data_IF_385088579762
#
_entry.id   IF_385088579762
#
_cell.length_a   1.000
_cell.length_b   1.000
_cell.length_c   1.000
_cell.angle_alpha   90.00
_cell.angle_beta   90.00
_cell.angle_gamma   90.00
#
_symmetry.space_group_name_H-M   'P 1'
#
loop_
_entity.id
_entity.type
_entity.pdbx_description
1 polymer ?
#
# COMPACT_ATOMS: atom_id res chain seq x y z
N UNK A 1 -19.80 13.92 -29.44
CA UNK A 1 -18.48 12.87 -29.77
C UNK A 1 -17.96 11.23 -28.71
N UNK A 2 -18.33 10.70 -29.67
CA UNK A 2 -17.92 9.54 -28.98
C UNK A 2 -16.51 9.23 -28.34
N UNK A 3 -16.45 9.44 -26.53
CA UNK A 3 -15.16 9.50 -26.23
C UNK A 3 -14.69 8.11 -26.78
N UNK A 4 -13.19 8.65 -27.18
CA UNK A 4 -12.12 7.08 -27.62
C UNK A 4 -11.96 6.56 -26.46
N UNK A 5 -12.05 5.13 -26.96
CA UNK A 5 -12.04 3.88 -25.36
C UNK A 5 -10.66 4.14 -24.75
N UNK A 6 -10.26 4.25 -23.64
CA UNK A 6 -8.89 4.59 -22.83
C UNK A 6 -8.15 3.60 -22.94
N UNK A 7 -6.79 3.92 -23.12
CA UNK A 7 -5.91 2.35 -23.34
C UNK A 7 -5.59 2.07 -21.32
N UNK A 8 -5.59 1.00 -21.13
CA UNK A 8 -5.93 0.77 -19.77
C UNK A 8 -4.49 -0.38 -19.85
N UNK A 9 -4.05 0.03 -18.51
CA UNK A 9 -2.43 -1.09 -18.46
C UNK A 9 -3.00 -1.61 -17.14
N UNK A 10 -2.71 -3.25 -16.95
CA UNK A 10 -3.30 -4.14 -15.65
C UNK A 10 -1.97 -4.58 -15.18
N UNK A 11 -1.85 -3.93 -13.76
CA UNK A 11 -0.37 -4.26 -13.57
C UNK A 11 -0.54 -5.47 -12.11
N UNK A 12 0.05 -6.33 -12.82
CA UNK A 12 0.38 -7.43 -12.03
C UNK A 12 1.30 -7.79 -10.87
N UNK A 13 1.82 -7.33 -9.80
CA UNK A 13 2.69 -7.89 -8.66
C UNK A 13 2.92 -9.45 -8.77
N UNK A 14 3.76 -10.00 -9.40
CA UNK A 14 4.10 -11.46 -8.97
C UNK A 14 5.21 -11.97 -8.20
N UNK A 15 5.17 -12.99 -7.17
CA UNK A 15 6.52 -13.51 -6.40
C UNK A 15 6.18 -14.73 -6.41
N UNK A 16 7.20 -16.07 -6.82
CA UNK A 16 7.20 -17.32 -6.63
C UNK A 16 5.84 -18.01 -6.96
N UNK A 17 5.31 -16.98 -7.92
CA UNK A 17 3.85 -17.87 -9.07
C UNK A 17 3.87 -18.86 -9.99
N UNK A 18 4.65 -19.14 -10.56
CA UNK A 18 5.09 -20.43 -11.58
C UNK A 18 3.69 -21.34 -11.62
N UNK A 19 2.81 -21.54 -10.77
CA UNK A 19 2.08 -22.49 -10.75
C UNK A 19 0.45 -21.89 -11.56
N UNK A 20 0.66 -20.50 -11.24
CA UNK A 20 -0.51 -20.22 -11.28
C UNK A 20 -0.55 -18.86 -12.70
N UNK A 21 0.30 -17.90 -13.07
CA UNK A 21 0.74 -17.17 -14.12
C UNK A 21 -0.27 -16.88 -15.58
N UNK A 22 0.57 -18.54 -15.51
CA UNK A 22 -0.31 -18.60 -16.91
C UNK A 22 -1.94 -18.41 -16.99
N UNK A 23 -2.23 -19.28 -15.97
CA UNK A 23 -3.89 -19.43 -15.92
C UNK A 23 -4.55 -17.63 -15.65
N UNK A 24 -3.69 -17.21 -14.69
CA UNK A 24 -4.10 -16.02 -14.45
C UNK A 24 -4.00 -15.09 -15.79
N UNK A 25 -2.90 -14.81 -16.79
CA UNK A 25 -3.16 -14.62 -17.30
C UNK A 25 -3.93 -14.35 -18.61
N UNK A 26 -4.36 -16.02 -19.36
CA UNK A 26 -5.29 -16.30 -19.94
C UNK A 26 -6.76 -15.96 -19.67
N UNK A 27 -7.24 -16.13 -18.57
CA UNK A 27 -7.91 -15.50 -17.72
C UNK A 27 -8.51 -13.93 -17.78
N UNK A 28 -7.19 -13.11 -17.82
CA UNK A 28 -7.52 -11.54 -17.65
C UNK A 28 -7.44 -11.18 -19.38
N UNK A 29 -6.95 -11.91 -19.89
CA UNK A 29 -6.64 -11.42 -21.71
C UNK A 29 -8.42 -12.10 -22.24
N UNK A 30 -8.67 -13.07 -21.80
CA UNK A 30 -10.19 -13.64 -22.11
C UNK A 30 -11.13 -12.36 -21.35
N UNK A 31 -11.03 -11.97 -20.20
CA UNK A 31 -12.34 -10.83 -19.75
C UNK A 31 -11.31 -9.31 -20.62
N UNK A 32 -10.40 -8.68 -20.64
CA UNK A 32 -10.07 -7.58 -21.55
C UNK A 32 -10.36 -7.96 -23.03
N UNK A 33 -11.02 -8.86 -23.52
CA UNK A 33 -10.48 -8.97 -24.91
C UNK A 33 -12.59 -8.75 -25.10
N UNK A 34 -13.55 -9.16 -23.75
CA UNK A 34 -15.15 -8.88 -23.68
C UNK A 34 -15.00 -7.11 -23.27
N UNK A 35 -14.13 -6.57 -22.80
CA UNK A 35 -14.52 -5.37 -22.25
C UNK A 35 -13.96 -4.24 -23.79
N UNK A 36 -13.16 -4.64 -24.55
CA UNK A 36 -12.28 -4.20 -25.77
C UNK A 36 -13.59 -4.67 -26.77
N UNK A 37 -14.33 -5.72 -26.55
CA UNK A 37 -15.63 -6.06 -27.66
C UNK A 37 -17.18 -5.28 -27.18
N UNK A 38 -16.97 -4.91 -25.94
CA UNK A 38 -17.83 -3.67 -25.66
C UNK A 38 -17.00 -2.08 -25.43
N UNK A 39 -16.53 -2.03 -25.98
CA UNK A 39 -15.88 -0.88 -26.20
C UNK A 39 -15.39 0.11 -25.23
N UNK A 40 -14.98 -0.45 -23.91
CA UNK A 40 -14.98 0.09 -22.73
C UNK A 40 -13.76 0.34 -22.33
N UNK A 41 -12.75 -0.04 -23.16
CA UNK A 41 -11.26 -0.12 -23.12
C UNK A 41 -10.87 -0.25 -24.51
N UNK A 42 -10.00 0.77 -24.86
CA UNK A 42 -9.19 0.32 -26.53
C UNK A 42 -8.54 -0.96 -26.63
N UNK A 43 -8.57 -1.26 -28.13
CA UNK A 43 -7.62 -2.65 -28.01
C UNK A 43 -6.44 -2.95 -27.97
N UNK A 44 -5.83 -1.37 -27.60
CA UNK A 44 -4.52 -1.46 -27.30
C UNK A 44 -4.19 -1.23 -25.70
N UNK A 45 -4.71 -2.16 -24.58
CA UNK A 45 -5.03 -2.35 -23.79
C UNK A 45 -3.87 -3.54 -23.61
N UNK A 46 -2.77 -3.27 -22.43
CA UNK A 46 -2.39 -4.56 -21.99
C UNK A 46 -1.78 -4.65 -20.40
N UNK A 47 -1.28 -5.50 -20.39
CA UNK A 47 -0.93 -6.22 -19.25
C UNK A 47 0.45 -6.08 -18.91
N UNK A 48 0.48 -5.71 -17.34
CA UNK A 48 1.92 -5.62 -17.00
C UNK A 48 2.82 -6.47 -15.69
N UNK A 49 3.75 -7.39 -16.13
CA UNK A 49 3.55 -8.81 -15.13
C UNK A 49 5.10 -7.97 -14.67
N UNK A 50 4.90 -7.68 -13.10
CA UNK A 50 6.03 -7.57 -12.35
C UNK A 50 6.57 -8.56 -11.48
N UNK A 51 7.72 -9.46 -11.52
CA UNK A 51 8.53 -9.63 -11.00
C UNK A 51 9.13 -9.39 -9.93
N UNK A 52 8.91 -9.66 -8.72
CA UNK A 52 9.49 -8.84 -7.64
C UNK A 52 10.60 -10.23 -6.79
N UNK A 53 11.86 -10.49 -8.10
CA UNK A 53 12.84 -11.04 -7.18
C UNK A 53 12.67 -12.60 -7.03
N UNK A 54 11.84 -13.39 -8.02
CA UNK A 54 11.09 -14.76 -7.85
C UNK A 54 12.29 -15.45 -7.82
N UNK A 55 12.32 -16.61 -6.79
CA UNK A 55 13.67 -17.27 -7.06
C UNK A 55 13.41 -18.86 -8.14
N UNK A 56 12.07 -18.85 -8.06
CA UNK A 56 11.28 -19.95 -8.94
C UNK A 56 11.17 -19.72 -10.45
N UNK A 57 11.18 -20.42 -11.23
CA UNK A 57 10.55 -20.29 -13.00
C UNK A 57 9.83 -19.30 -13.10
N UNK A 58 9.37 -18.43 -12.16
CA UNK A 58 7.94 -17.45 -12.58
C UNK A 58 8.88 -16.31 -13.63
N UNK A 59 10.15 -15.69 -13.69
CA UNK A 59 10.60 -14.85 -14.33
C UNK A 59 10.84 -15.38 -16.04
N UNK A 60 10.80 -16.59 -15.91
CA UNK A 60 11.37 -17.33 -17.17
C UNK A 60 9.77 -17.61 -17.87
N UNK A 61 8.63 -17.93 -16.84
CA UNK A 61 7.74 -18.27 -17.40
C UNK A 61 7.11 -16.70 -18.23
N UNK A 62 6.93 -15.39 -17.35
CA UNK A 62 7.01 -13.98 -17.99
C UNK A 62 7.41 -14.07 -19.03
N UNK A 63 8.90 -14.26 -19.40
CA UNK A 63 9.71 -13.68 -20.60
C UNK A 63 8.85 -14.60 -21.47
N UNK A 64 8.76 -15.71 -21.31
CA UNK A 64 8.23 -16.46 -22.95
C UNK A 64 6.70 -16.13 -23.01
N UNK A 65 6.01 -15.67 -22.23
CA UNK A 65 4.90 -14.91 -22.05
C UNK A 65 5.06 -14.11 -23.01
N UNK A 66 5.65 -13.27 -22.48
CA UNK A 66 5.80 -11.40 -23.26
C UNK A 66 6.41 -11.60 -24.71
N UNK A 67 7.54 -12.60 -24.82
CA UNK A 67 7.70 -12.87 -26.36
C UNK A 67 6.71 -13.69 -26.94
N UNK A 68 5.79 -14.29 -26.83
CA UNK A 68 4.72 -15.05 -27.47
C UNK A 68 3.56 -13.84 -27.70
N UNK A 69 3.36 -13.03 -26.94
CA UNK A 69 2.58 -11.45 -27.22
C UNK A 69 2.60 -10.21 -26.63
N UNK A 70 4.28 -9.85 -27.51
CA UNK A 70 4.15 -8.46 -27.14
C UNK A 70 3.78 -7.02 -27.76
N UNK A 71 2.36 -7.52 -28.33
CA UNK A 71 1.42 -6.34 -28.03
C UNK A 71 0.67 -6.14 -27.09
N UNK A 72 0.34 -7.30 -26.37
CA UNK A 72 -0.77 -7.43 -25.38
C UNK A 72 0.30 -7.76 -23.45
N UNK A 73 1.16 -8.17 -23.47
CA UNK A 73 1.90 -8.47 -22.35
C UNK A 73 3.14 -7.84 -22.03
N UNK A 74 3.35 -6.62 -21.43
CA UNK A 74 4.83 -6.11 -20.88
C UNK A 74 5.12 -6.58 -19.28
N UNK A 75 6.46 -6.83 -19.18
CA UNK A 75 7.40 -7.59 -18.47
C UNK A 75 8.44 -6.08 -17.41
N UNK A 76 8.26 -6.42 -16.05
CA UNK A 76 9.29 -5.90 -15.19
C UNK A 76 9.85 -6.48 -14.22
N UNK A 77 11.32 -7.16 -14.03
CA UNK A 77 11.96 -7.60 -13.44
C UNK A 77 12.57 -6.92 -12.16
N UNK A 78 12.30 -6.61 -10.97
CA UNK A 78 12.52 -6.30 -9.91
C UNK A 78 14.61 -7.04 -9.77
N UNK A 79 15.59 -6.36 -8.85
CA UNK A 79 16.78 -7.10 -9.04
C UNK A 79 16.47 -7.94 -7.45
N UNK A 80 15.88 -7.43 -6.97
CA UNK A 80 15.38 -8.66 -5.58
C UNK A 80 14.23 -8.25 -5.15
N UNK A 81 13.68 -9.38 -4.32
CA UNK A 81 12.05 -9.26 -3.82
C UNK A 81 12.30 -7.63 -2.70
N UNK A 82 11.59 -6.54 -2.62
CA UNK A 82 11.27 -5.54 -2.44
C UNK A 82 9.78 -5.50 -1.90
N UNK A 83 8.78 -6.96 -1.40
CA UNK A 83 7.72 -6.54 -1.27
C UNK A 83 6.35 -6.13 -2.08
N UNK A 84 5.28 -7.08 -2.37
CA UNK A 84 4.20 -6.52 -2.62
C UNK A 84 3.88 -4.92 -3.16
N UNK A 85 3.92 -4.24 -2.19
CA UNK A 85 3.81 -2.64 -2.43
C UNK A 85 4.55 -2.52 -3.03
N UNK A 86 5.63 -2.12 -3.34
CA UNK A 86 7.61 -1.92 -3.68
C UNK A 86 6.97 -2.24 -5.59
N UNK A 87 6.53 -3.78 -5.17
CA UNK A 87 6.68 -4.31 -6.52
C UNK A 87 5.76 -4.01 -7.42
N UNK A 88 4.60 -3.63 -6.64
CA UNK A 88 3.59 -2.74 -7.30
C UNK A 88 3.58 -1.24 -8.00
N UNK A 89 3.80 -0.60 -7.09
CA UNK A 89 4.34 1.20 -7.33
C UNK A 89 5.71 0.65 -8.56
N UNK A 90 6.39 -0.17 -8.45
CA UNK A 90 7.33 -0.26 -9.96
C UNK A 90 6.53 -0.70 -10.84
N UNK A 91 5.59 -1.04 -11.06
CA UNK A 91 4.86 -1.58 -12.13
C UNK A 91 4.03 -0.46 -12.67
N UNK A 92 3.31 0.42 -11.68
CA UNK A 92 2.46 1.29 -11.34
C UNK A 92 3.27 2.61 -12.17
N UNK A 93 4.21 3.01 -11.28
CA UNK A 93 4.91 4.17 -12.10
C UNK A 93 5.91 4.18 -13.60
N UNK A 94 6.03 2.55 -13.94
CA UNK A 94 6.33 2.24 -15.42
C UNK A 94 5.40 2.29 -16.52
N UNK A 95 4.24 3.10 -15.76
CA UNK A 95 2.73 3.38 -16.97
C UNK A 95 2.62 4.47 -17.12
N UNK A 96 3.10 5.63 -16.56
CA UNK A 96 3.63 7.09 -16.74
C UNK A 96 3.27 7.43 -17.95
N UNK A 97 2.38 7.84 -18.54
CA UNK A 97 2.58 8.12 -19.97
C UNK A 97 2.23 7.46 -21.56
N UNK A 98 2.54 5.85 -20.81
CA UNK A 98 2.07 5.00 -22.05
C UNK A 98 0.98 4.31 -21.68
N UNK A 99 -0.32 4.65 -20.72
CA UNK A 99 -1.68 4.48 -20.42
C UNK A 99 -2.43 5.69 -19.91
N UNK A 100 -3.77 5.57 -20.50
CA UNK A 100 -4.75 6.63 -19.96
C UNK A 100 -5.33 6.52 -18.54
N UNK A 101 -5.09 5.37 -17.88
CA UNK A 101 -4.88 4.34 -16.98
C UNK A 101 -4.14 3.47 -16.35
N UNK A 102 -4.17 2.96 -15.55
CA UNK A 102 -3.71 1.65 -14.56
C UNK A 102 -4.64 0.88 -14.18
N UNK A 103 -5.35 -0.38 -14.18
CA UNK A 103 -6.06 -1.06 -12.97
C UNK A 103 -4.80 -2.10 -12.17
N UNK A 104 -4.73 -2.42 -11.22
CA UNK A 104 -3.66 -3.32 -10.09
C UNK A 104 -4.56 -4.16 -9.86
N UNK A 105 -3.71 -5.39 -10.15
CA UNK A 105 -4.83 -6.85 -9.28
C UNK A 105 -3.73 -7.72 -8.70
N UNK A 106 -4.10 -8.49 -8.13
CA UNK A 106 -3.15 -9.31 -7.32
C UNK A 106 -2.76 -10.99 -8.79
N UNK A 107 -2.03 -11.36 -8.42
CA UNK A 107 -1.76 -12.69 -9.27
C UNK A 107 -3.03 -13.92 -8.98
N UNK A 108 -3.86 -14.13 -7.56
CA UNK A 108 -4.31 -14.58 -7.16
C UNK A 108 -5.65 -15.05 -7.96
N UNK A 109 -5.94 -14.10 -8.60
CA UNK A 109 -7.39 -14.29 -9.27
C UNK A 109 -8.96 -14.00 -8.21
N UNK A 110 -8.62 -13.40 -7.25
CA UNK A 110 -9.35 -13.58 -5.97
C UNK A 110 -10.75 -12.17 -6.57
N UNK A 111 -9.69 -11.27 -7.22
CA UNK A 111 -10.38 -10.22 -7.47
C UNK A 111 -11.40 -10.54 -8.82
N UNK A 112 -12.77 -10.10 -8.84
CA UNK A 112 -13.75 -9.83 -9.90
C UNK A 112 -13.34 -9.24 -11.09
N UNK A 113 -12.89 -9.32 -12.26
CA UNK A 113 -12.44 -8.74 -13.30
C UNK A 113 -13.95 -7.80 -14.04
N UNK A 114 -15.36 -8.81 -13.49
CA UNK A 114 -16.25 -7.93 -13.76
C UNK A 114 -16.64 -6.58 -13.25
N UNK A 115 -15.80 -6.35 -12.53
CA UNK A 115 -15.52 -4.69 -11.58
C UNK A 115 -15.19 -4.07 -12.06
N UNK A 116 -14.19 -4.05 -13.36
CA UNK A 116 -12.94 -3.68 -14.06
C UNK A 116 -13.83 -2.62 -15.07
N UNK A 117 -15.18 -3.07 -15.62
CA UNK A 117 -15.81 -2.84 -16.41
C UNK A 117 -16.55 -1.06 -15.63
N UNK A 118 -17.17 -1.62 -14.47
CA UNK A 118 -17.43 -0.30 -13.70
C UNK A 118 -17.01 0.59 -13.47
N UNK A 119 -15.07 0.15 -12.70
CA UNK A 119 -13.91 0.93 -12.51
C UNK A 119 -14.07 2.12 -13.92
N UNK A 120 -13.98 1.59 -15.03
CA UNK A 120 -13.58 2.16 -16.01
C UNK A 120 -14.76 3.20 -16.83
N UNK A 121 -16.20 2.81 -16.62
CA UNK A 121 -17.55 3.91 -16.38
C UNK A 121 -17.20 4.92 -15.70
N UNK A 122 -16.40 4.93 -14.40
CA UNK A 122 -16.22 5.92 -13.31
C UNK A 122 -15.09 6.71 -13.76
N UNK A 123 -14.03 5.77 -14.03
CA UNK A 123 -12.74 7.03 -14.51
C UNK A 123 -13.58 7.65 -16.10
N UNK A 124 -14.81 7.42 -16.96
CA UNK A 124 -14.95 8.07 -18.07
C UNK A 124 -15.74 9.16 -17.09
N UNK A 125 -16.61 8.64 -16.77
CA UNK A 125 -17.22 10.28 -15.65
C UNK A 125 -16.59 10.92 -14.90
N UNK A 126 -15.13 10.97 -14.94
CA UNK A 126 -14.01 11.81 -14.58
C UNK A 126 -13.31 11.44 -12.93
N UNK A 127 -13.92 10.55 -12.65
CA UNK A 127 -13.04 9.81 -11.71
C UNK A 127 -11.63 9.47 -11.79
N UNK A 128 -10.36 9.95 -11.04
CA UNK A 128 -9.09 9.74 -11.63
C UNK A 128 -8.46 8.43 -10.59
N UNK A 129 -9.55 8.08 -9.58
CA UNK A 129 -9.17 7.25 -8.52
C UNK A 129 -10.17 6.04 -8.22
N UNK A 130 -10.67 4.82 -8.88
CA UNK A 130 -11.58 3.98 -7.98
C UNK A 130 -10.98 2.85 -7.84
N UNK A 131 -11.88 2.45 -6.69
CA UNK A 131 -11.48 2.00 -5.01
C UNK A 131 -12.24 0.83 -5.42
N UNK A 132 -11.49 -1.10 -5.79
CA UNK A 132 -12.76 -2.06 -5.50
C UNK A 132 -12.40 -2.41 -3.65
N UNK A 133 -13.79 -1.99 -3.51
CA UNK A 133 -14.32 -2.18 -1.78
C UNK A 133 -14.75 -3.77 -2.28
N UNK A 134 -14.19 -5.05 -1.11
CA UNK A 134 -14.73 -5.88 -0.84
C UNK A 134 -15.97 -6.16 -0.35
N UNK A 135 -17.07 -6.58 -0.73
CA UNK A 135 -18.56 -6.74 0.20
C UNK A 135 -18.05 -7.69 1.47
N UNK A 136 -18.86 -7.32 2.39
CA UNK A 136 -18.75 -7.89 3.95
C UNK A 136 -19.71 -9.85 3.69
N UNK A 137 -18.84 -10.28 4.22
CA UNK A 137 -19.32 -11.76 3.88
C UNK A 137 -20.32 -11.78 5.30
N UNK A 138 -21.86 -12.14 4.86
CA UNK A 138 -22.61 -12.35 5.54
C UNK A 138 -22.30 -13.69 6.65
N UNK A 139 -21.17 -14.08 6.28
CA UNK A 139 -21.03 -15.44 7.09
C UNK A 139 -19.84 -15.18 8.24
N UNK A 140 -19.04 -13.80 8.10
CA UNK A 140 -17.84 -13.87 9.78
C UNK A 140 -18.96 -13.86 10.68
N UNK A 141 -18.47 -14.27 11.81
CA UNK A 141 -19.27 -14.29 12.79
C UNK A 141 -19.28 -12.83 13.59
N UNK A 142 -20.30 -12.57 14.45
CA UNK A 142 -20.62 -11.33 14.97
C UNK A 142 -19.04 -11.04 15.66
N UNK A 143 -18.27 -11.80 16.54
CA UNK A 143 -16.93 -11.37 16.72
C UNK A 143 -15.87 -11.03 15.98
N UNK A 144 -15.84 -11.80 14.93
CA UNK A 144 -15.22 -11.05 14.11
C UNK A 144 -15.46 -10.33 13.53
N UNK A 145 -16.36 -9.80 12.64
CA UNK A 145 -17.25 -8.19 12.72
C UNK A 145 -16.67 -6.86 13.45
N UNK A 146 -17.10 -7.63 14.61
CA UNK A 146 -17.02 -6.26 15.20
C UNK A 146 -15.59 -6.06 15.81
N UNK A 147 -14.74 -6.86 16.23
CA UNK A 147 -13.20 -6.37 16.39
C UNK A 147 -12.56 -6.23 15.11
N UNK A 148 -13.17 -6.12 13.99
CA UNK A 148 -12.40 -5.22 12.78
C UNK A 148 -13.18 -4.12 12.59
N UNK A 149 -13.76 -3.81 12.95
CA UNK A 149 -14.85 -2.64 12.77
C UNK A 149 -13.84 -1.58 13.95
N UNK A 150 -13.87 -2.07 15.48
CA UNK A 150 -13.19 -1.73 16.39
C UNK A 150 -11.70 -1.27 15.34
N UNK A 151 -11.01 -2.28 15.26
CA UNK A 151 -9.98 -1.86 14.74
C UNK A 151 -9.52 -0.64 13.39
N UNK A 152 -10.54 -0.96 12.94
CA UNK A 152 -10.79 -0.20 11.02
C UNK A 152 -11.48 1.81 12.74
N UNK A 153 -12.18 1.74 13.04
CA UNK A 153 -12.25 2.89 13.88
C UNK A 153 -11.10 3.16 15.10
N UNK A 154 -10.26 2.53 15.14
CA UNK A 154 -9.29 2.94 16.46
C UNK A 154 -7.91 3.50 15.48
N UNK A 155 -7.72 2.81 14.14
CA UNK A 155 -6.53 3.04 13.02
C UNK A 155 -7.44 4.72 12.41
N UNK A 156 -8.43 4.85 12.52
CA UNK A 156 -9.28 5.83 11.38
C UNK A 156 -8.91 7.44 12.94
N UNK A 157 -9.23 6.76 13.96
CA UNK A 157 -8.76 7.46 15.33
C UNK A 157 -7.25 8.20 15.59
N UNK A 158 -6.51 7.05 15.25
CA UNK A 158 -5.01 7.46 15.23
C UNK A 158 -4.73 7.98 14.00
N UNK A 159 -5.22 8.58 13.03
CA UNK A 159 -5.33 9.52 12.15
C UNK A 159 -4.97 9.02 10.71
N UNK A 160 -4.77 7.37 10.31
CA UNK A 160 -4.37 6.84 9.30
C UNK A 160 -5.94 6.71 8.83
N UNK A 161 -6.47 7.99 7.86
CA UNK A 161 -7.32 7.64 6.89
C UNK A 161 -7.37 6.53 5.60
N UNK A 162 -7.71 5.74 6.14
CA UNK A 162 -7.79 4.42 5.36
C UNK A 162 -9.05 4.02 5.08
N UNK A 163 -10.07 3.50 4.06
CA UNK A 163 -10.83 3.34 3.14
C UNK A 163 -10.90 1.59 3.95
N UNK A 164 -11.92 1.70 4.57
CA UNK A 164 -12.29 0.11 5.37
C UNK A 164 -12.43 -0.81 4.01
N UNK A 165 -12.07 -2.12 4.17
CA UNK A 165 -11.86 -3.71 3.02
C UNK A 165 -11.79 -3.09 1.53
N UNK A 166 -10.77 -2.17 1.52
CA UNK A 166 -10.65 -1.44 0.16
C UNK A 166 -8.71 -3.08 -0.16
N UNK A 167 -8.86 -3.27 -1.86
CA UNK A 167 -7.47 -3.88 -1.94
C UNK A 167 -6.82 -3.63 -2.86
N UNK A 168 -6.12 -3.78 -2.93
CA UNK A 168 -4.68 -3.56 -3.88
C UNK A 168 -5.73 -3.25 -5.64
N UNK A 169 -6.61 -3.75 -5.20
CA UNK A 169 -7.54 -3.55 -6.76
C UNK A 169 -8.11 -2.33 -7.10
N UNK A 170 -7.43 -1.58 -7.68
CA UNK A 170 -7.94 -0.42 -8.29
C UNK A 170 -7.57 0.39 -9.46
N UNK A 171 -8.39 1.23 -10.00
CA UNK A 171 -7.72 2.06 -11.01
C UNK A 171 -7.43 3.71 -10.45
N UNK A 172 -6.19 3.85 -11.18
CA UNK A 172 -5.44 4.97 -10.73
C UNK A 172 -5.30 5.97 -12.63
N UNK A 173 -5.90 7.10 -12.68
CA UNK A 173 -5.25 7.64 -14.11
C UNK A 173 -3.93 7.72 -14.05
N UNK A 174 -3.67 8.45 -15.08
CA UNK A 174 -2.00 8.46 -15.42
C UNK A 174 -1.67 9.93 -14.77
N UNK A 175 -2.95 11.14 -14.55
CA UNK A 175 -2.56 12.22 -13.38
C UNK A 175 -2.28 11.88 -12.11
N UNK A 176 -3.13 10.41 -11.55
CA UNK A 176 -2.71 10.58 -10.32
C UNK A 176 -1.58 9.65 -10.30
N UNK A 177 -1.31 9.09 -11.47
CA UNK A 177 -0.18 8.35 -10.79
C UNK A 177 1.76 8.98 -11.16
N UNK A 178 1.58 10.55 -11.87
CA UNK A 178 2.37 11.39 -11.65
C UNK A 178 2.12 12.07 -10.25
N UNK A 179 1.09 12.33 -9.63
CA UNK A 179 1.09 12.96 -8.51
C UNK A 179 1.94 11.64 -7.39
N UNK A 180 1.17 10.42 -7.34
CA UNK A 180 1.50 9.36 -6.69
C UNK A 180 3.32 9.16 -6.27
N UNK A 181 3.91 9.59 -8.26
CA UNK A 181 5.48 9.39 -8.08
C UNK A 181 6.05 10.50 -7.53
N UNK A 182 5.38 11.38 -7.26
CA UNK A 182 6.32 12.83 -6.23
C UNK A 182 6.31 11.93 -4.63
N UNK A 183 5.43 11.30 -4.34
CA UNK A 183 5.70 10.83 -2.91
C UNK A 183 7.10 9.90 -2.85
N UNK A 184 7.78 10.33 -2.48
CA UNK A 184 9.59 9.73 -1.80
C UNK A 184 9.27 9.22 -0.58
N UNK A 185 8.48 8.48 0.02
CA UNK A 185 8.70 7.91 1.22
C UNK A 185 9.31 6.03 1.15
N UNK A 186 10.15 6.04 2.08
CA UNK A 186 10.88 4.94 1.79
C UNK A 186 9.67 3.61 2.40
N UNK A 187 8.87 4.01 2.88
CA UNK A 187 7.97 2.85 3.60
C UNK A 187 6.56 3.58 2.76
N UNK A 188 6.26 2.63 1.93
CA UNK A 188 5.28 3.27 0.58
C UNK A 188 3.84 2.53 1.50
N UNK A 189 2.98 3.26 1.86
CA UNK A 189 1.98 2.50 2.11
C UNK A 189 0.31 2.87 1.16
N UNK A 190 0.68 2.03 -0.28
CA UNK A 190 -0.04 2.49 -1.06
C UNK A 190 -1.46 2.88 -1.05
N UNK A 191 -2.10 1.92 -0.07
CA UNK A 191 -3.70 2.12 0.68
C UNK A 191 -4.20 3.50 0.94
N UNK A 192 -3.02 3.94 1.63
CA UNK A 192 -2.94 5.01 2.49
C UNK A 192 -2.89 6.36 1.41
N UNK A 193 -1.77 6.37 0.82
CA UNK A 193 -1.50 7.38 -0.38
C UNK A 193 -2.10 7.42 -1.24
N UNK A 194 -3.20 6.52 -1.92
CA UNK A 194 -4.14 6.68 -2.80
C UNK A 194 -5.05 7.69 -2.76
N UNK A 195 -5.65 7.74 -1.06
CA UNK A 195 -6.23 8.94 -0.81
C UNK A 195 -5.97 9.69 -0.60
N UNK A 196 -4.42 10.32 0.28
CA UNK A 196 -4.11 11.31 0.39
C UNK A 196 -3.71 12.12 -0.79
N UNK A 197 -3.58 11.56 -2.19
CA UNK A 197 -3.79 12.30 -3.26
C UNK A 197 -4.81 13.32 -3.75
N UNK A 198 -6.03 13.25 -2.77
CA UNK A 198 -7.18 14.37 -2.97
C UNK A 198 -7.68 14.58 -4.25
N UNK A 199 -7.59 13.57 -4.67
CA UNK A 199 -8.20 13.83 -6.34
C UNK A 199 -9.71 13.29 -6.54
N UNK A 200 -10.73 13.26 -7.52
CA UNK A 200 -11.59 12.49 -7.83
C UNK A 200 -11.64 11.31 -7.58
N UNK A 201 -12.67 10.76 -6.09
CA UNK A 201 -12.31 9.42 -6.31
C UNK A 201 -13.74 8.89 -6.41
N UNK A 202 -13.79 7.31 -6.61
CA UNK A 202 -15.25 6.66 -6.77
C UNK A 202 -15.11 5.00 -5.77
N UNK A 203 -15.48 4.62 -5.59
CA UNK A 203 -16.05 3.05 -4.95
C UNK A 203 -16.78 2.56 -5.80
N UNK A 204 -16.33 0.98 -5.99
CA UNK A 204 -17.22 -0.34 -6.68
C UNK A 204 -16.79 -1.44 -5.99
N UNK A 205 -18.23 -1.97 -5.88
CA UNK A 205 -18.34 -3.32 -4.00
C UNK A 205 -18.12 -4.22 -5.23
N UNK A 206 -17.48 -5.61 -4.75
CA UNK A 206 -17.32 -6.83 -5.22
C UNK A 206 -17.38 -7.41 -4.15
N UNK A 207 -17.87 -9.09 -4.78
CA UNK A 207 -17.71 -10.16 -3.55
C UNK A 207 -16.66 -10.97 -4.00
N UNK A 208 -15.41 -11.43 -3.50
CA UNK A 208 -14.44 -11.74 -3.02
C UNK A 208 -14.58 -14.15 -3.65
N UNK A 209 -13.88 -13.80 -5.09
CA UNK A 209 -13.81 -15.59 -5.65
C UNK A 209 -13.17 -16.48 -4.62
N UNK A 210 -13.28 -17.26 -4.61
CA UNK A 210 -12.39 -18.16 -3.81
C UNK A 210 -10.99 -18.47 -4.39
N UNK A 211 -10.10 -18.66 -3.47
CA UNK A 211 -8.46 -18.64 -4.05
C UNK A 211 -8.34 -19.72 -5.16
N UNK A 212 -8.22 -19.86 -6.05
CA UNK A 212 -8.13 -21.27 -7.17
C UNK A 212 -6.54 -22.01 -6.25
N UNK A 213 -5.35 -21.25 -6.28
CA UNK A 213 -4.02 -21.85 -5.61
C UNK A 213 -3.90 -20.90 -4.80
N UNK A 214 -2.93 -21.63 -3.48
CA UNK A 214 -2.04 -21.35 -2.36
C UNK A 214 -2.79 -20.92 -1.10
N UNK A 215 -2.16 -20.92 0.02
CA UNK A 215 -3.03 -21.39 1.48
C UNK A 215 -2.37 -19.47 1.91
N UNK A 216 -3.49 -19.86 2.79
CA UNK A 216 -2.90 -18.02 3.89
C UNK A 216 -1.93 -18.25 4.89
N UNK A 217 -1.43 -16.94 3.79
CA UNK A 217 0.38 -17.30 4.59
C UNK A 217 -0.04 -15.38 5.72
N UNK A 218 -0.89 -15.42 6.04
CA UNK A 218 -1.12 -14.30 7.49
C UNK A 218 -0.92 -14.56 8.26
N UNK A 219 -0.20 -14.73 9.39
CA UNK A 219 0.25 -14.75 10.50
C UNK A 219 -0.33 -13.50 11.51
N UNK A 220 -1.08 -13.25 13.06
CA UNK A 220 -1.79 -12.10 13.64
C UNK A 220 -0.44 -11.57 13.61
N UNK A 221 0.90 -11.83 13.81
CA UNK A 221 2.33 -11.22 13.92
C UNK A 221 2.18 -10.47 12.17
N UNK A 222 1.74 -10.67 11.31
CA UNK A 222 2.08 -9.98 10.04
C UNK A 222 1.01 -9.25 9.95
N UNK A 223 0.06 -8.93 10.65
CA UNK A 223 -1.18 -8.81 10.41
C UNK A 223 -1.36 -7.31 11.31
N UNK A 224 -0.62 -7.19 12.75
CA UNK A 224 0.28 -6.61 13.73
C UNK A 224 1.04 -5.60 13.49
N UNK A 225 1.66 -6.11 12.59
CA UNK A 225 2.75 -5.71 11.99
C UNK A 225 2.88 -4.27 11.25
N UNK A 226 1.82 -4.97 9.72
CA UNK A 226 1.00 -4.03 8.96
C UNK A 226 0.04 -2.76 9.24
N UNK A 227 -0.29 -3.31 10.30
CA UNK A 227 -1.33 -2.09 11.58
C UNK A 227 -0.22 -1.70 12.10
N UNK A 228 0.52 -1.18 12.98
CA UNK A 228 2.00 -0.40 13.02
C UNK A 228 2.25 0.49 12.16
N UNK A 229 3.06 -0.52 10.95
CA UNK A 229 3.58 0.28 9.78
C UNK A 229 2.38 1.20 8.92
N UNK A 230 1.19 1.10 9.00
CA UNK A 230 0.09 1.93 8.43
C UNK A 230 0.06 3.21 9.15
N UNK A 231 0.07 2.68 10.70
CA UNK A 231 -0.46 3.79 11.59
C UNK A 231 0.48 4.78 11.71
N UNK A 232 1.96 4.51 11.79
CA UNK A 232 3.07 5.09 12.32
C UNK A 232 3.68 5.91 11.24
N UNK A 233 3.59 5.20 9.40
CA UNK A 233 3.62 6.09 8.04
C UNK A 233 2.68 7.53 7.78
N UNK A 234 1.78 7.54 8.15
CA UNK A 234 0.26 8.21 7.86
C UNK A 234 -0.04 9.24 8.86
N UNK A 235 0.81 8.73 10.21
CA UNK A 235 0.18 9.50 11.23
C UNK A 235 1.27 9.72 12.27
N UNK A 236 1.24 11.01 12.95
CA UNK A 236 1.70 11.12 14.43
C UNK A 236 1.12 11.55 15.61
N UNK A 237 0.00 10.94 15.30
CA UNK A 237 -1.31 10.79 16.66
C UNK A 237 -0.36 10.18 17.80
N UNK A 238 0.09 9.03 17.52
CA UNK A 238 0.81 8.09 18.20
C UNK A 238 1.65 8.75 19.32
N UNK A 239 2.74 9.74 18.72
CA UNK A 239 3.58 10.59 19.24
C UNK A 239 2.71 11.71 20.52
N UNK A 240 1.71 12.44 19.88
CA UNK A 240 0.85 12.90 20.91
C UNK A 240 0.44 12.38 21.99
N UNK A 241 -0.20 11.59 21.16
CA UNK A 241 -0.86 10.63 22.97
C UNK A 241 -0.23 10.40 24.17
N UNK A 242 1.43 10.03 23.47
CA UNK A 242 2.71 9.54 24.55
C UNK A 242 2.63 10.89 25.12
N UNK A 243 2.83 12.60 24.51
CA UNK A 243 3.51 13.36 24.94
C UNK A 243 2.06 13.81 26.12
N UNK A 244 1.18 13.50 25.98
CA UNK A 244 -0.22 13.98 26.67
C UNK A 244 -0.28 13.04 27.80
N UNK A 245 -0.21 11.87 27.69
CA UNK A 245 0.03 10.92 28.45
C UNK A 245 1.10 11.38 29.80
N UNK A 246 1.98 12.21 29.19
CA UNK A 246 3.41 12.46 30.06
C UNK A 246 2.98 13.44 30.62
N UNK A 247 2.13 14.51 30.09
CA UNK A 247 1.75 15.51 30.28
C UNK A 247 1.29 15.51 31.90
N UNK A 248 -0.29 14.60 31.24
CA UNK A 248 -0.85 14.39 32.61
C UNK A 248 -0.44 13.51 33.60
N UNK A 249 0.66 12.76 33.80
CA UNK A 249 1.69 11.87 34.59
C UNK A 249 2.48 12.56 35.12
N UNK A 250 2.99 14.24 34.48
CA UNK A 250 4.05 15.14 35.20
C UNK A 250 2.91 15.82 36.33
N UNK A 251 1.35 15.90 35.93
CA UNK A 251 0.84 16.89 36.80
C UNK A 251 0.58 15.90 38.11
N UNK A 252 -0.03 14.86 38.12
CA UNK A 252 0.01 13.61 39.21
C UNK A 252 0.97 13.45 39.78
N UNK A 253 2.35 14.12 39.26
CA UNK A 253 3.58 13.89 40.03
C UNK A 253 3.56 14.79 40.43
N UNK A 254 3.54 16.32 40.19
CA UNK A 254 3.59 17.31 41.14
C UNK A 254 2.45 17.13 42.33
N UNK A 255 1.43 17.14 41.91
CA UNK A 255 0.02 16.66 43.05
C UNK A 255 0.82 15.93 44.05
N UNK A 256 1.09 14.87 43.44
CA UNK A 256 1.59 13.50 44.62
C UNK A 256 2.46 14.41 45.40
N UNK A 257 3.92 14.98 44.95
CA UNK A 257 5.10 15.34 45.09
C UNK A 257 4.93 16.74 46.50
N UNK A 258 3.51 17.69 46.13
CA UNK A 258 3.00 18.77 47.30
C UNK A 258 2.10 17.86 48.35
N UNK A 259 1.64 16.82 48.01
CA UNK A 259 0.61 15.92 49.12
C UNK A 259 2.13 15.47 50.16
N UNK A 260 3.31 14.71 49.47
CA UNK A 260 4.18 13.94 50.58
C UNK A 260 5.00 14.73 51.14
N UNK A 261 5.01 16.11 50.46
CA UNK A 261 6.05 17.25 51.18
C UNK A 261 5.06 17.84 52.44
N UNK A 262 3.84 17.89 51.82
CA UNK A 262 2.69 19.00 53.07
C UNK A 262 2.95 17.71 54.54
N UNK A 263 2.35 16.50 54.34
CA UNK A 263 2.78 14.75 55.02
C UNK A 263 4.03 15.23 56.38
N UNK A 264 5.01 15.18 55.20
CA UNK A 264 6.23 15.44 55.46
C UNK A 264 6.47 16.21 57.28
N UNK A 265 5.86 17.91 56.36
CA UNK A 265 6.02 19.13 57.30
C UNK A 265 5.26 18.60 58.45
N UNK A 266 3.87 17.93 58.63
CA UNK A 266 2.62 17.60 59.42
C UNK A 266 3.74 16.51 60.27
N UNK A 267 4.82 15.73 60.47
CA UNK A 267 5.30 14.81 60.98
C UNK A 267 4.72 13.66 60.80
N UNK A 268 3.74 13.27 59.80
CA UNK A 268 3.14 12.19 59.41
C UNK A 268 4.49 11.30 58.80
N UNK A 269 5.01 10.37 59.00
CA UNK A 269 5.86 9.15 58.38
C UNK A 269 4.85 8.23 57.22
N UNK A 270 4.79 8.30 56.25
CA UNK A 270 4.32 7.14 55.50
C UNK A 270 4.88 5.99 55.39
N UNK A 271 4.06 5.06 55.98
CA UNK A 271 4.59 3.12 55.79
C UNK A 271 4.79 3.38 54.49
N UNK A 272 5.05 2.72 53.56
CA UNK A 272 4.49 2.54 52.42
C UNK A 272 6.11 2.01 51.10
N UNK A 273 6.86 1.09 51.72
CA UNK A 273 7.66 1.01 50.37
C UNK A 273 7.23 0.61 49.22
N UNK A 274 6.20 -0.87 49.27
CA UNK A 274 5.35 -1.26 48.42
C UNK A 274 4.85 -0.13 47.42
N UNK A 275 4.14 0.93 47.95
CA UNK A 275 3.70 2.00 47.01
C UNK A 275 4.53 3.06 46.62
N UNK A 276 5.62 2.90 46.62
CA UNK A 276 6.90 3.70 46.12
C UNK A 276 7.24 2.62 44.92
N UNK A 277 7.58 1.44 45.33
CA UNK A 277 8.08 0.49 44.26
C UNK A 277 7.31 0.71 43.25
N UNK A 278 5.52 0.01 43.29
CA UNK A 278 4.78 -0.12 42.85
C UNK A 278 4.23 1.28 41.29
N UNK A 279 4.71 2.41 42.06
CA UNK A 279 4.44 3.94 41.41
C UNK A 279 5.85 4.37 40.36
N UNK A 280 6.86 3.38 40.83
CA UNK A 280 8.23 3.48 40.11
C UNK A 280 7.86 2.23 38.86
N UNK A 281 7.78 1.36 39.27
CA UNK A 281 7.46 0.66 38.30
C UNK A 281 6.08 1.15 37.20
N UNK A 282 5.55 1.18 37.27
CA UNK A 282 4.24 2.14 36.85
C UNK A 282 5.20 3.15 35.68
N UNK A 283 6.11 4.09 36.51
CA UNK A 283 6.50 5.22 35.91
C UNK A 283 7.37 4.61 34.31
N UNK A 284 8.01 3.61 35.10
CA UNK A 284 9.64 2.92 34.43
C UNK A 284 9.05 2.12 32.89
N UNK A 285 7.46 1.83 33.35
CA UNK A 285 7.07 0.76 32.32
C UNK A 285 6.34 1.52 30.98
N UNK A 286 5.66 2.25 31.41
CA UNK A 286 4.87 4.19 30.74
C UNK A 286 6.48 4.29 30.13
N UNK A 287 7.83 4.96 30.82
CA UNK A 287 8.66 5.49 30.06
C UNK A 287 9.08 4.38 28.84
N UNK A 288 9.71 3.39 28.97
CA UNK A 288 10.27 2.18 28.07
C UNK A 288 9.08 2.08 27.22
N UNK A 289 7.95 2.26 26.83
CA UNK A 289 6.81 1.63 25.99
C UNK A 289 7.37 3.70 25.30
N UNK A 290 7.10 4.56 26.14
CA UNK A 290 7.04 5.72 25.12
C UNK A 290 8.55 6.22 24.27
N UNK A 291 9.72 5.21 24.82
CA UNK A 291 10.84 5.11 24.54
C UNK A 291 10.91 3.96 22.80
N UNK A 292 9.80 2.97 23.04
CA UNK A 292 10.00 1.80 21.85
C UNK A 292 9.01 2.81 20.61
N UNK A 293 8.24 3.42 20.99
CA UNK A 293 7.17 4.08 20.00
C UNK A 293 8.29 5.15 19.39
N UNK A 294 8.77 6.06 20.73
CA UNK A 294 10.08 7.01 19.85
C UNK A 294 10.36 6.64 18.79
N UNK A 295 11.59 5.80 19.37
CA UNK A 295 12.38 4.65 18.47
C UNK A 295 11.78 3.86 17.19
N UNK A 296 10.70 3.94 17.46
CA UNK A 296 9.69 3.72 15.81
C UNK A 296 9.69 4.64 15.12
N UNK A 297 9.33 5.61 15.11
CA UNK A 297 9.58 6.90 14.15
C UNK A 297 11.32 7.46 13.88
N UNK A 298 12.15 7.31 14.93
CA UNK A 298 13.61 7.67 14.51
C UNK A 298 13.82 6.42 14.17
N UNK A 299 13.72 5.63 13.98
CA UNK A 299 13.66 4.41 12.79
C UNK A 299 13.06 4.63 11.33
N UNK A 300 12.21 5.02 11.18
CA UNK A 300 11.50 5.59 9.61
C UNK A 300 11.81 7.00 9.65
N UNK A 301 12.25 7.60 10.34
CA UNK A 301 13.23 8.93 9.98
C UNK A 301 14.66 8.52 9.43
N UNK A 302 15.42 8.19 10.24
CA UNK A 302 16.17 7.00 9.47
C UNK A 302 16.64 6.22 8.15
N UNK A 303 14.99 5.68 7.69
CA UNK A 303 15.25 4.77 6.58
C UNK A 303 15.00 6.33 5.46
N UNK A 304 14.00 7.15 5.70
CA UNK A 304 13.90 8.35 4.82
C UNK A 304 14.77 9.51 4.39
N UNK A 305 15.94 9.73 5.51
CA UNK A 305 17.20 10.37 5.26
C UNK A 305 17.91 10.07 4.84
N UNK A 306 18.41 8.23 4.25
CA UNK A 306 18.80 7.40 3.64
C UNK A 306 18.64 8.09 2.30
N UNK A 307 17.36 8.24 2.01
CA UNK A 307 17.12 8.05 0.63
C UNK A 307 17.07 7.16 -0.74
N UNK A 308 17.32 6.14 -0.05
CA UNK A 308 17.55 4.67 -0.86
C UNK A 308 16.08 4.34 -1.56
N UNK A 309 17.09 3.88 -3.09
CA UNK A 309 15.32 3.52 -3.88
C UNK A 309 14.87 2.47 -3.69
N UNK A 310 13.63 2.54 -3.59
CA UNK A 310 12.88 1.77 -3.02
C UNK A 310 12.64 -0.06 -3.72
N UNK A 311 12.98 0.16 -4.88
CA UNK A 311 13.25 -0.85 -5.65
C UNK A 311 14.60 -0.34 -6.90
N UNK A 312 14.74 -1.59 -7.62
CA UNK A 312 15.67 -1.22 -8.81
C UNK A 312 15.42 -2.56 -10.20
N UNK A 313 15.09 -2.20 -11.16
CA UNK A 313 15.03 -2.70 -12.09
C UNK A 313 15.75 -3.51 -12.50
N UNK A 314 15.81 -4.71 -12.99
CA UNK A 314 16.96 -5.44 -13.70
C UNK A 314 16.75 -5.52 -15.30
N UNK A 315 15.43 -5.71 -15.43
CA UNK A 315 15.21 -5.97 -16.93
C UNK A 315 13.66 -5.60 -17.07
N UNK A 316 13.51 -4.72 -17.99
CA UNK A 316 12.16 -4.59 -18.59
C UNK A 316 12.16 -5.04 -20.05
N UNK A 317 11.00 -5.51 -20.43
CA UNK A 317 10.48 -5.92 -21.62
C UNK A 317 9.46 -5.35 -22.17
N UNK A 318 9.44 -4.07 -22.71
CA UNK A 318 8.50 -3.27 -23.19
C UNK A 318 8.25 -3.26 -24.99
N UNK A 319 7.61 -3.77 -26.10
CA UNK A 319 7.91 -3.73 -27.10
C UNK A 319 7.96 -2.13 -27.86
N UNK A 320 7.53 -1.57 -27.07
CA UNK A 320 6.98 -0.34 -27.42
C UNK A 320 8.39 0.54 -27.21
N UNK A 321 9.18 0.36 -26.64
CA UNK A 321 10.80 1.01 -26.47
C UNK A 321 11.16 0.36 -27.43
N UNK A 322 11.45 -0.26 -28.12
CA UNK A 322 12.02 -0.82 -29.21
C UNK A 322 12.33 0.02 -30.62
N UNK A 323 10.85 0.53 -30.52
CA UNK A 323 10.25 1.41 -31.88
C UNK A 323 10.38 2.87 -31.74
N UNK A 324 11.10 3.46 -30.35
CA UNK A 324 11.37 4.70 -29.83
C UNK A 324 12.87 4.76 -30.41
N UNK A 325 12.89 6.59 -30.28
CA UNK A 325 14.05 7.56 -30.91
C UNK A 325 14.59 7.20 -29.44
N UNK A 326 16.30 7.15 -29.44
CA UNK A 326 16.83 7.68 -28.35
C UNK A 326 16.75 8.69 -27.20
N UNK A 327 15.52 9.82 -27.57
CA UNK A 327 15.39 10.34 -26.69
C UNK A 327 14.52 10.07 -25.94
N UNK A 328 13.34 9.34 -26.04
CA UNK A 328 12.47 8.46 -25.32
C UNK A 328 13.13 7.86 -24.04
N UNK A 329 14.03 6.91 -24.64
CA UNK A 329 14.77 6.23 -23.86
C UNK A 329 15.52 7.20 -22.60
N UNK A 330 16.58 7.71 -23.26
CA UNK A 330 16.98 9.56 -22.02
C UNK A 330 16.17 9.89 -21.13
N UNK A 331 14.81 9.89 -21.52
CA UNK A 331 13.14 10.81 -20.93
C UNK A 331 12.92 9.81 -19.69
N UNK A 332 12.91 8.44 -20.32
CA UNK A 332 12.50 7.27 -19.42
C UNK A 332 13.34 6.61 -18.11
N UNK A 333 14.76 7.17 -18.64
CA UNK A 333 15.95 6.75 -17.62
C UNK A 333 15.79 8.13 -17.13
N UNK A 334 15.64 9.11 -17.31
CA UNK A 334 15.69 10.49 -16.33
C UNK A 334 14.40 10.37 -15.61
N UNK A 335 13.00 9.67 -15.91
CA UNK A 335 12.31 9.38 -14.74
C UNK A 335 12.71 8.55 -13.74
N UNK A 336 13.08 7.42 -14.17
CA UNK A 336 13.05 6.27 -13.52
C UNK A 336 14.48 6.85 -12.90
N UNK A 337 15.85 7.60 -13.26
CA UNK A 337 16.43 8.23 -11.83
C UNK A 337 16.44 9.61 -11.41
N UNK A 338 15.26 10.57 -11.77
CA UNK A 338 14.88 11.99 -11.23
C UNK A 338 14.45 11.71 -9.80
N UNK A 339 14.16 10.51 -9.55
CA UNK A 339 13.45 10.77 -7.85
C UNK A 339 14.92 11.19 -6.86
N UNK A 340 16.46 11.04 -7.25
CA UNK A 340 17.21 11.45 -6.41
C UNK A 340 16.25 13.35 -6.35
N UNK A 341 16.12 13.33 -5.22
CA UNK A 341 15.76 14.92 -4.31
C UNK A 341 16.53 15.89 -5.07
N UNK A 342 15.99 17.09 -6.00
CA UNK A 342 17.35 17.78 -5.78
C UNK A 342 17.27 18.80 -4.52
N UNK A 343 18.46 18.84 -3.83
CA UNK A 343 18.37 19.26 -2.92
C UNK A 343 17.67 20.79 -2.84
N UNK A 344 17.10 21.60 -1.47
CA UNK A 344 16.61 22.69 -1.50
C UNK A 344 17.63 24.21 -1.46
#
# INVERSE_FOLDING_TARGET
>A
MTAKAPVIAFVIPCYNEQAGIQHTLTYLLADMAKLEKSKMISPKSYVVLVDDGSTDQTWRLIERITQARPKRVRALKLSRNVGHQNALLAGLLSQIGKADATISLDADLQDDMSVAAKMVEHFNDGAEIVFAVRRDRASDSWFKRSSADFFYRLINWLGAEIIPHHADFRLMSDRALRALARYGEAHVFLRGLAVQLGFKTATVTYDRLPRLHGETKYTLAKMVALSVNGITSLSVRPIRLIALMGIMLFVVFIGMSVWVFGTWIAGHTVQGWTSVMLLFLLIASFQTFAIAVIGEYVGKIYFETKSRPRYIVDQEIDPSLESGTSRDRADAVELSKGYSRTPL
#
